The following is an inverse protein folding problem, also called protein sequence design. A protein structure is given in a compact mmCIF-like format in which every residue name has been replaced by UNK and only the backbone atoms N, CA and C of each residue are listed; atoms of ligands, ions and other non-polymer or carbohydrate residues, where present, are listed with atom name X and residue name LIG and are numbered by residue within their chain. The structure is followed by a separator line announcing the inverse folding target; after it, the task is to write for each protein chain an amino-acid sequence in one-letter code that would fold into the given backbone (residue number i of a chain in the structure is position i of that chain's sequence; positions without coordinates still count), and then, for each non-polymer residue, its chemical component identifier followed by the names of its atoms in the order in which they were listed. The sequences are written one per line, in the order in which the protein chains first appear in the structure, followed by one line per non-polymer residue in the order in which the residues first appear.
data_IF_564926278361
#
_entry.id   IF_564926278361
#
_cell.length_a   1.000
_cell.length_b   1.000
_cell.length_c   1.000
_cell.angle_alpha   90.00
_cell.angle_beta   90.00
_cell.angle_gamma   90.00
#
_symmetry.space_group_name_H-M   'P 1'
#
loop_
_entity.id
_entity.type
_entity.pdbx_description
1 polymer ?
#
# COMPACT_ATOMS: atom_id res chain seq x y z
N UNK A 1 80.74 -0.89 20.86
CA UNK A 1 80.63 -2.52 20.54
C UNK A 1 78.50 -2.44 20.65
N UNK A 2 78.10 -2.41 19.89
CA UNK A 2 76.47 -2.26 20.15
C UNK A 2 75.88 -3.79 20.10
N UNK A 3 75.12 -3.90 20.15
CA UNK A 3 74.26 -5.41 20.48
C UNK A 3 72.45 -5.03 20.79
N UNK A 4 72.03 -4.80 19.37
CA UNK A 4 70.28 -5.09 19.13
C UNK A 4 69.70 -6.33 19.26
N UNK A 5 68.79 -6.58 19.92
CA UNK A 5 68.24 -7.89 20.04
C UNK A 5 66.82 -7.18 20.41
N UNK A 6 65.98 -6.91 19.89
CA UNK A 6 65.01 -7.50 18.89
C UNK A 6 63.37 -8.02 19.48
N UNK A 7 62.60 -7.20 19.26
CA UNK A 7 61.36 -6.85 19.72
C UNK A 7 60.36 -8.45 19.28
N UNK A 8 60.14 -9.31 19.78
CA UNK A 8 59.21 -10.18 19.66
C UNK A 8 58.14 -9.77 19.88
N UNK A 9 57.22 -9.81 18.21
CA UNK A 9 55.47 -9.43 18.52
C UNK A 9 54.58 -10.36 18.57
N UNK A 10 54.39 -10.37 19.65
CA UNK A 10 53.38 -11.81 19.96
C UNK A 10 51.60 -11.46 19.22
N UNK A 11 51.88 -11.48 18.44
CA UNK A 11 50.21 -11.41 17.62
C UNK A 11 49.36 -12.09 17.99
N UNK A 12 48.91 -11.76 19.24
CA UNK A 12 47.15 -12.96 19.39
C UNK A 12 45.83 -12.66 18.11
N UNK A 13 45.96 -13.53 17.74
CA UNK A 13 44.94 -13.86 16.47
C UNK A 13 43.73 -14.85 17.61
N UNK A 14 43.12 -13.74 18.52
CA UNK A 14 42.25 -13.85 18.66
C UNK A 14 41.06 -14.19 17.66
N UNK A 15 40.74 -15.58 16.77
CA UNK A 15 39.94 -15.81 15.88
C UNK A 15 38.52 -15.45 17.08
N UNK A 16 38.36 -14.68 16.41
CA UNK A 16 36.41 -14.14 16.70
C UNK A 16 35.72 -14.43 15.81
N UNK A 17 35.53 -16.15 15.25
CA UNK A 17 34.62 -17.00 14.71
C UNK A 17 33.31 -16.26 14.87
N UNK A 18 32.50 -15.19 14.28
CA UNK A 18 31.63 -14.47 14.55
C UNK A 18 30.68 -15.75 13.42
N UNK A 19 30.10 -16.83 14.48
CA UNK A 19 29.11 -17.46 13.83
C UNK A 19 27.79 -16.68 13.98
N UNK A 20 27.87 -16.62 12.53
CA UNK A 20 26.41 -15.53 12.27
C UNK A 20 25.22 -16.14 12.74
N UNK A 21 24.96 -15.67 14.19
CA UNK A 21 22.82 -16.01 14.07
C UNK A 21 22.46 -15.84 13.02
N UNK A 22 21.96 -16.96 12.06
CA UNK A 22 20.72 -16.92 11.61
C UNK A 22 19.90 -16.25 12.16
N UNK A 23 19.89 -14.83 12.44
CA UNK A 23 18.69 -14.39 13.06
C UNK A 23 17.74 -14.02 12.66
N UNK A 24 16.79 -14.62 13.30
CA UNK A 24 15.05 -14.20 12.34
C UNK A 24 14.88 -12.44 12.59
N UNK A 25 14.50 -11.88 11.58
CA UNK A 25 14.38 -10.87 11.81
C UNK A 25 13.09 -10.18 11.86
N UNK A 26 12.62 -9.88 13.05
CA UNK A 26 11.43 -9.90 14.15
C UNK A 26 10.71 -8.10 13.29
N UNK A 27 10.20 -7.84 12.53
CA UNK A 27 9.26 -6.55 11.99
C UNK A 27 8.11 -6.62 13.12
N UNK A 28 7.82 -5.46 13.79
CA UNK A 28 6.57 -5.21 14.43
C UNK A 28 6.10 -3.62 14.28
N UNK A 29 4.69 -3.80 14.52
CA UNK A 29 3.97 -2.46 14.32
C UNK A 29 4.54 -1.55 15.61
N UNK A 30 4.72 0.09 15.49
CA UNK A 30 5.26 0.76 16.53
C UNK A 30 3.76 0.69 17.78
N UNK A 31 5.07 0.63 18.99
CA UNK A 31 3.66 0.87 20.28
C UNK A 31 3.35 1.98 20.72
N UNK A 32 2.22 2.62 19.51
CA UNK A 32 1.72 3.96 19.81
C UNK A 32 -0.16 3.23 19.98
N UNK A 33 -0.71 4.27 20.34
CA UNK A 33 -2.39 3.90 20.64
C UNK A 33 -2.72 3.89 19.09
N UNK A 34 -2.66 5.40 18.32
CA UNK A 34 -2.56 5.58 17.09
C UNK A 34 -2.68 4.49 16.06
N UNK A 35 -1.78 3.60 16.24
CA UNK A 35 -0.76 2.52 15.15
C UNK A 35 -2.86 1.86 13.99
N UNK A 36 -3.68 2.02 14.56
CA UNK A 36 -4.83 1.21 14.32
C UNK A 36 -5.49 2.49 13.76
N UNK A 37 -5.53 2.59 12.40
CA UNK A 37 -6.65 3.19 11.59
C UNK A 37 -7.83 2.56 10.87
N UNK A 38 -9.28 3.03 11.02
CA UNK A 38 -10.24 2.84 10.55
C UNK A 38 -10.47 3.47 9.35
N UNK A 39 -11.19 2.36 8.50
CA UNK A 39 -11.86 3.18 7.18
C UNK A 39 -13.20 2.77 6.77
N UNK A 40 -14.07 2.81 6.08
CA UNK A 40 -15.45 2.75 6.22
C UNK A 40 -16.26 3.12 4.97
N UNK A 41 -17.00 2.36 4.25
CA UNK A 41 -17.72 2.78 3.54
C UNK A 41 -18.97 2.18 3.53
N UNK A 42 -20.06 2.13 2.46
CA UNK A 42 -21.10 1.27 2.51
C UNK A 42 -21.11 -0.42 1.93
N UNK A 43 -20.36 -0.25 1.54
CA UNK A 43 -19.44 -1.60 1.20
C UNK A 43 -18.43 -2.18 2.08
N UNK A 44 -17.71 -1.52 2.79
CA UNK A 44 -16.59 -2.75 3.28
C UNK A 44 -16.25 -2.00 4.59
N UNK A 45 -15.46 -2.40 5.69
CA UNK A 45 -14.91 -1.89 6.59
C UNK A 45 -13.39 -2.66 7.02
N UNK A 46 -12.55 -1.56 6.82
CA UNK A 46 -11.07 -1.85 7.16
C UNK A 46 -10.44 -1.03 8.39
N UNK A 47 -10.01 -1.90 8.99
CA UNK A 47 -9.05 -1.85 10.04
C UNK A 47 -7.45 -2.09 9.37
N UNK A 48 -7.02 -1.06 9.61
CA UNK A 48 -5.35 -1.10 9.19
C UNK A 48 -4.35 -0.98 10.09
N UNK A 49 -2.55 -1.63 10.68
CA UNK A 49 -2.21 -1.45 11.22
C UNK A 49 -0.67 -1.01 10.20
N UNK A 50 0.26 -0.24 10.53
CA UNK A 50 1.67 -0.58 9.67
C UNK A 50 2.16 -1.02 10.08
N UNK A 51 3.28 -1.92 9.40
CA UNK A 51 4.56 -2.34 9.99
C UNK A 51 5.26 -1.78 9.16
N UNK A 52 6.32 -1.15 10.11
CA UNK A 52 7.80 -0.37 9.32
C UNK A 52 8.63 -1.43 8.98
N UNK A 53 8.88 -1.18 7.83
CA UNK A 53 10.02 -1.95 7.10
C UNK A 53 9.48 -2.38 6.58
N UNK A 54 8.26 -3.45 6.79
CA UNK A 54 7.53 -5.07 6.22
C UNK A 54 6.69 -4.61 5.63
N UNK A 55 5.71 -3.93 5.87
CA UNK A 55 4.13 -3.80 5.21
C UNK A 55 3.35 -3.45 6.02
N UNK A 56 1.92 -3.70 5.56
CA UNK A 56 0.71 -3.88 6.52
C UNK A 56 -0.12 -5.11 6.80
N UNK A 57 -0.81 -4.93 7.78
CA UNK A 57 -1.77 -5.54 8.35
C UNK A 57 -3.11 -4.80 8.39
N UNK A 58 -4.06 -5.81 8.10
CA UNK A 58 -5.41 -5.33 7.55
C UNK A 58 -6.38 -6.43 8.12
N UNK A 59 -7.50 -5.88 9.23
CA UNK A 59 -8.69 -6.73 9.17
C UNK A 59 -9.87 -6.08 8.08
N UNK A 60 -10.39 -6.94 7.81
CA UNK A 60 -11.41 -6.37 6.82
C UNK A 60 -12.65 -7.14 6.71
N UNK A 61 -13.93 -6.85 6.34
CA UNK A 61 -15.36 -7.33 5.59
C UNK A 61 -16.05 -6.39 4.98
N UNK A 62 -16.93 -7.33 4.20
CA UNK A 62 -17.80 -6.75 3.41
C UNK A 62 -19.10 -6.99 2.90
N UNK A 63 -19.53 -6.34 2.30
CA UNK A 63 -21.64 -6.42 2.25
C UNK A 63 -21.71 -8.66 1.67
N UNK A 64 -20.91 -8.76 1.90
CA UNK A 64 -20.82 -10.86 1.47
C UNK A 64 -19.61 -11.02 2.01
N UNK A 65 -18.72 -10.04 2.34
CA UNK A 65 -17.22 -11.03 2.58
C UNK A 65 -17.61 -11.53 4.12
N UNK A 66 -16.67 -12.79 4.31
CA UNK A 66 -16.67 -12.79 5.81
C UNK A 66 -14.88 -12.43 5.87
N UNK A 67 -15.05 -12.46 7.63
CA UNK A 67 -13.93 -11.29 8.38
C UNK A 67 -12.80 -12.03 8.02
N UNK A 68 -11.67 -11.30 7.62
CA UNK A 68 -10.74 -11.07 6.94
C UNK A 68 -9.39 -10.59 7.42
N UNK A 69 -8.08 -11.22 7.93
CA UNK A 69 -6.99 -10.72 8.08
C UNK A 69 -6.06 -11.11 6.72
N UNK A 70 -5.53 -9.77 6.72
CA UNK A 70 -4.75 -9.76 5.57
C UNK A 70 -3.36 -9.43 5.91
N UNK A 71 -1.72 -9.53 5.73
CA UNK A 71 -0.49 -9.30 5.88
C UNK A 71 -0.50 -9.46 4.65
N UNK A 72 0.59 -8.09 4.17
CA UNK A 72 0.95 -7.34 2.73
C UNK A 72 1.97 -6.87 2.97
N UNK A 73 2.67 -7.84 2.51
CA UNK A 73 4.37 -7.20 2.59
C UNK A 73 4.57 -6.10 1.67
N UNK A 74 5.41 -5.05 1.47
CA UNK A 74 5.30 -4.08 0.73
C UNK A 74 6.00 -4.09 -0.65
N UNK A 75 7.07 -5.38 -0.43
CA UNK A 75 7.63 -6.10 -1.42
C UNK A 75 7.12 -7.39 -1.28
N UNK A 76 6.36 -8.15 -2.31
CA UNK A 76 5.89 -9.74 -2.59
C UNK A 76 7.26 -9.86 -2.89
N UNK A 77 7.63 -11.25 -1.84
CA UNK A 77 8.67 -12.04 -2.14
C UNK A 77 8.20 -13.40 -2.82
N UNK A 78 8.99 -13.66 -4.10
CA UNK A 78 8.49 -15.18 -4.64
C UNK A 78 8.85 -16.13 -3.53
N UNK A 79 8.21 -17.22 -3.67
CA UNK A 79 8.79 -18.52 -2.66
C UNK A 79 8.18 -18.49 -1.50
N UNK A 80 7.23 -17.72 -0.59
CA UNK A 80 7.04 -17.43 0.67
C UNK A 80 6.65 -18.58 1.03
N UNK A 81 6.98 -19.24 2.35
CA UNK A 81 6.36 -20.47 2.83
C UNK A 81 6.20 -19.69 4.34
N UNK A 82 4.89 -20.03 4.48
CA UNK A 82 4.38 -20.28 6.35
C UNK A 82 5.60 -20.94 7.10
N UNK A 83 6.03 -20.93 8.36
CA UNK A 83 6.29 -21.47 9.39
C UNK A 83 5.15 -21.60 10.53
N UNK A 84 4.75 -20.29 10.89
CA UNK A 84 3.84 -20.01 11.39
C UNK A 84 3.17 -19.15 12.02
N UNK A 85 1.96 -19.77 12.11
CA UNK A 85 1.11 -18.12 12.80
C UNK A 85 0.53 -18.39 13.88
N UNK A 86 0.51 -17.26 14.95
CA UNK A 86 0.11 -17.56 16.49
C UNK A 86 -0.55 -16.28 16.77
N UNK A 87 -1.27 -16.02 17.91
CA UNK A 87 -1.43 -15.20 18.60
C UNK A 87 -0.52 -15.72 20.47
N UNK A 88 -0.36 -14.59 21.08
CA UNK A 88 0.73 -14.84 22.05
C UNK A 88 0.56 -13.49 23.30
N UNK A 89 0.96 -13.77 24.44
CA UNK A 89 1.33 -12.77 25.22
C UNK A 89 2.19 -12.13 24.89
N UNK A 90 1.66 -10.66 24.67
CA UNK A 90 3.30 -9.77 24.05
C UNK A 90 4.46 -9.60 25.32
N UNK A 91 5.63 -9.37 24.81
CA UNK A 91 6.50 -10.04 25.47
C UNK A 91 6.87 -8.93 27.15
N UNK A 92 6.73 -7.43 27.15
CA UNK A 92 6.61 -6.52 28.27
C UNK A 92 5.26 -6.37 28.86
N UNK A 93 4.46 -7.35 28.48
CA UNK A 93 2.97 -7.93 29.79
C UNK A 93 3.69 -9.19 30.67
N UNK A 94 3.37 -9.01 32.16
CA UNK A 94 3.90 -10.05 33.34
C UNK A 94 3.27 -11.32 32.41
N UNK A 95 4.07 -12.26 33.25
CA UNK A 95 3.76 -13.64 33.11
C UNK A 95 2.64 -14.56 33.17
N UNK A 96 1.33 -14.31 32.55
CA UNK A 96 0.12 -15.33 32.43
C UNK A 96 0.49 -15.75 31.08
N UNK A 97 0.96 -16.71 31.77
CA UNK A 97 1.56 -17.84 30.32
C UNK A 97 0.29 -18.46 30.40
N UNK A 98 -0.43 -17.58 29.13
CA UNK A 98 -1.48 -18.28 28.18
C UNK A 98 -0.47 -18.64 26.55
N UNK A 99 -1.12 -20.27 26.81
CA UNK A 99 -0.15 -20.97 25.48
C UNK A 99 -0.75 -20.48 24.03
N UNK A 100 0.11 -20.58 23.44
CA UNK A 100 0.14 -19.29 21.98
C UNK A 100 -0.84 -20.41 21.59
N UNK A 101 -2.10 -19.60 20.29
CA UNK A 101 -3.06 -20.25 19.75
C UNK A 101 -2.66 -20.17 18.71
N UNK A 102 -2.39 -21.27 17.69
CA UNK A 102 -2.35 -21.43 16.10
C UNK A 102 -3.56 -20.97 15.21
N UNK A 103 -3.09 -20.64 14.25
CA UNK A 103 -4.22 -20.10 13.29
C UNK A 103 -3.60 -20.48 12.13
N UNK A 104 -4.52 -21.07 11.01
CA UNK A 104 -4.83 -21.60 9.86
C UNK A 104 -4.48 -20.28 8.49
N UNK A 105 -3.01 -19.78 7.84
CA UNK A 105 -3.08 -18.89 7.08
C UNK A 105 -2.66 -19.28 5.62
N UNK A 106 -3.21 -19.23 4.38
CA UNK A 106 -3.09 -19.36 3.51
C UNK A 106 -2.46 -18.09 2.50
N UNK A 107 -1.69 -18.34 1.85
CA UNK A 107 -1.10 -17.78 0.77
C UNK A 107 -1.81 -17.73 -0.57
N UNK A 108 -2.03 -16.01 -0.40
CA UNK A 108 -2.64 -15.68 -1.74
C UNK A 108 -2.45 -14.23 -2.64
N UNK A 109 -1.82 -14.79 -3.70
CA UNK A 109 -0.74 -13.60 -4.48
C UNK A 109 -0.05 -12.85 -3.78
N UNK A 110 0.73 -13.48 -3.09
CA UNK A 110 1.95 -13.01 -1.97
C UNK A 110 1.41 -12.47 -0.82
N UNK A 111 0.43 -12.21 -0.51
CA UNK A 111 -0.68 -11.84 0.63
C UNK A 111 -0.77 -13.27 1.56
N UNK A 112 -0.51 -12.61 2.77
CA UNK A 112 -1.00 -14.08 3.97
C UNK A 112 -1.72 -13.87 4.64
N UNK A 113 -3.06 -14.63 4.12
CA UNK A 113 -4.71 -14.40 4.41
C UNK A 113 -5.19 -15.49 5.45
N UNK A 114 -6.18 -15.02 6.63
CA UNK A 114 -6.22 -15.29 7.74
C UNK A 114 -8.53 -15.30 7.24
N UNK A 115 -8.93 -16.59 7.26
CA UNK A 115 -10.13 -16.30 7.26
C UNK A 115 -11.25 -16.52 8.25
N UNK A 116 -13.25 -16.11 8.24
CA UNK A 116 -14.08 -17.00 8.90
C UNK A 116 -13.66 -16.95 10.15
N UNK A 117 -14.41 -17.58 10.96
CA UNK A 117 -13.92 -17.86 12.34
C UNK A 117 -12.48 -18.16 12.51
N UNK A 118 -11.45 -17.89 11.67
CA UNK A 118 -10.09 -17.90 12.41
C UNK A 118 -9.96 -16.22 12.53
N UNK A 119 -10.31 -15.69 11.38
CA UNK A 119 -9.97 -14.07 11.81
C UNK A 119 -11.21 -13.52 12.95
N UNK A 120 -11.84 -14.12 12.85
CA UNK A 120 -13.37 -13.79 14.02
C UNK A 120 -11.65 -14.40 15.16
N UNK A 121 -11.78 -14.75 15.34
CA UNK A 121 -10.70 -15.44 16.91
C UNK A 121 -9.59 -14.74 17.21
N UNK A 122 -9.09 -14.49 15.66
CA UNK A 122 -7.89 -13.73 16.00
C UNK A 122 -7.91 -12.11 16.29
N UNK A 123 -9.46 -11.55 15.93
CA UNK A 123 -9.25 -10.17 16.53
C UNK A 123 -9.66 -10.54 18.08
N UNK A 124 -10.65 -10.90 18.55
CA UNK A 124 -10.65 -11.53 19.74
C UNK A 124 -9.66 -11.26 20.53
N UNK A 125 -9.01 -12.31 20.07
CA UNK A 125 -7.09 -12.51 21.15
C UNK A 125 -6.09 -10.99 20.68
N UNK A 126 -6.43 -9.79 20.22
CA UNK A 126 -6.15 -8.92 19.51
C UNK A 126 -6.36 -7.56 20.42
N UNK A 127 -7.73 -7.78 20.57
CA UNK A 127 -8.43 -7.06 21.52
C UNK A 127 -8.68 -7.10 22.40
N UNK A 128 -7.94 -8.83 23.89
CA UNK A 128 -8.01 -8.89 24.71
C UNK A 128 -6.23 -8.77 25.24
N UNK A 129 -5.75 -8.27 24.40
CA UNK A 129 -4.06 -7.71 24.29
C UNK A 129 -2.61 -8.65 24.02
N UNK A 130 -3.20 -9.68 23.29
CA UNK A 130 -2.46 -10.59 22.36
C UNK A 130 -1.69 -9.79 21.65
N UNK A 131 -0.62 -10.58 21.02
CA UNK A 131 -0.07 -9.67 19.93
C UNK A 131 0.02 -11.10 19.00
N UNK A 132 -0.43 -10.59 17.83
CA UNK A 132 -0.70 -12.15 16.92
C UNK A 132 0.84 -11.91 15.91
N UNK A 133 1.87 -13.27 15.48
CA UNK A 133 3.00 -13.17 14.81
C UNK A 133 2.48 -14.07 13.74
N UNK A 134 2.79 -13.38 12.59
CA UNK A 134 3.47 -14.23 11.31
C UNK A 134 5.00 -14.76 11.50
N UNK A 135 5.03 -15.97 11.38
CA UNK A 135 6.40 -16.54 10.82
C UNK A 135 6.82 -17.40 9.70
N UNK A 136 7.39 -16.64 8.58
CA UNK A 136 7.80 -16.80 7.24
C UNK A 136 9.12 -17.39 6.77
N UNK A 137 8.95 -18.02 5.60
CA UNK A 137 10.39 -18.07 5.01
C UNK A 137 10.19 -17.52 4.22
N UNK A 138 11.05 -16.50 3.31
CA UNK A 138 11.42 -15.81 2.05
C UNK A 138 12.92 -16.08 1.92
N UNK A 139 13.23 -16.53 0.79
CA UNK A 139 14.93 -16.08 0.04
C UNK A 139 15.80 -16.95 1.25
N UNK A 140 15.28 -18.09 1.47
CA UNK A 140 16.06 -18.82 2.37
C UNK A 140 16.05 -18.33 3.99
N UNK A 141 15.57 -17.14 4.25
CA UNK A 141 15.90 -16.25 5.21
C UNK A 141 14.14 -16.57 6.29
N UNK A 142 14.63 -17.32 7.55
CA UNK A 142 12.89 -16.95 8.31
C UNK A 142 12.66 -15.18 8.75
N UNK A 143 11.68 -15.16 8.60
CA UNK A 143 11.35 -13.70 9.31
C UNK A 143 10.29 -14.27 9.93
N UNK A 144 9.69 -12.96 10.91
CA UNK A 144 8.84 -12.82 11.17
C UNK A 144 7.84 -11.45 11.51
N UNK A 145 6.35 -11.18 11.08
CA UNK A 145 6.08 -10.44 11.91
C UNK A 145 4.87 -10.10 12.62
N UNK A 146 4.79 -9.03 13.01
CA UNK A 146 3.91 -9.02 14.61
C UNK A 146 2.72 -7.73 14.14
N UNK A 147 1.68 -8.08 14.44
CA UNK A 147 0.49 -7.22 14.47
C UNK A 147 0.27 -7.19 15.98
N UNK A 148 -0.08 -5.98 16.41
CA UNK A 148 -0.14 -5.38 17.42
C UNK A 148 -0.63 -4.84 18.53
N UNK A 149 -1.52 -5.30 19.73
CA UNK A 149 -2.92 -5.03 20.37
C UNK A 149 -2.81 -3.40 20.69
N UNK A 150 -2.19 -2.95 20.84
CA UNK A 150 -1.97 -1.44 21.16
C UNK A 150 -2.70 -0.55 20.23
N UNK A 151 -3.51 0.29 20.83
CA UNK A 151 -4.85 0.77 19.88
C UNK A 151 -5.76 0.65 19.44
N UNK A 152 -5.86 -1.06 19.35
CA UNK A 152 -6.94 -1.90 18.83
C UNK A 152 -8.46 -1.71 19.44
N UNK A 153 -8.29 -1.57 20.68
CA UNK A 153 -9.61 -1.50 21.51
C UNK A 153 -10.42 -0.21 21.51
N UNK A 154 -9.71 0.89 21.04
CA UNK A 154 -10.21 1.66 20.55
C UNK A 154 -10.84 1.87 19.08
N UNK A 155 -10.39 1.48 18.23
CA UNK A 155 -10.76 1.42 17.12
C UNK A 155 -11.90 0.36 16.86
N UNK A 156 -11.71 -0.73 17.35
CA UNK A 156 -12.27 -2.15 17.80
C UNK A 156 -14.16 -1.46 17.84
N UNK A 157 -14.66 -0.75 18.41
CA UNK A 157 -16.10 -0.19 18.31
C UNK A 157 -16.39 0.18 17.50
N UNK A 158 -15.74 0.85 16.79
CA UNK A 158 -15.76 1.79 15.71
C UNK A 158 -16.24 0.78 14.02
N UNK A 159 -15.20 -0.42 14.05
CA UNK A 159 -15.17 -1.31 13.29
C UNK A 159 -16.46 -2.17 13.45
N UNK A 160 -16.75 -2.32 14.69
CA UNK A 160 -18.07 -3.80 14.75
C UNK A 160 -19.44 -2.32 14.67
N UNK A 161 -19.38 -0.71 14.48
CA UNK A 161 -20.32 0.00 14.26
C UNK A 161 -20.51 0.29 12.20
N UNK A 162 -18.95 0.00 12.43
CA UNK A 162 -19.02 0.45 10.86
C UNK A 162 -19.91 -1.52 9.67
N UNK A 163 -19.14 -2.46 10.44
CA UNK A 163 -19.47 -3.66 10.02
C UNK A 163 -20.95 -3.93 10.43
N UNK A 164 -21.91 -3.16 11.73
CA UNK A 164 -23.01 -3.24 11.69
C UNK A 164 -23.73 -2.13 11.04
N UNK A 165 -23.70 -1.74 10.03
CA UNK A 165 -24.29 -0.45 9.28
C UNK A 165 -23.08 -0.88 7.73
N UNK A 166 -23.14 -2.28 7.48
CA UNK A 166 -23.26 -2.68 6.32
C UNK A 166 -24.72 -3.14 6.00
N UNK A 167 -24.63 -2.78 4.62
CA UNK A 167 -26.47 -3.95 3.86
C UNK A 167 -26.01 -5.06 4.09
N UNK A 168 -27.45 -5.82 4.27
CA UNK A 168 -27.54 -7.52 4.67
C UNK A 168 -27.21 -7.71 3.08
N UNK A 169 -27.36 -7.22 1.85
CA UNK A 169 -27.41 -7.52 0.69
C UNK A 169 -26.67 -6.55 -0.06
N UNK A 170 -26.04 -6.59 -1.17
CA UNK A 170 -25.53 -5.45 -1.98
C UNK A 170 -26.37 -5.19 -3.13
N UNK A 171 -27.05 -3.49 -3.50
CA UNK A 171 -28.03 -3.39 -4.35
C UNK A 171 -27.62 -4.18 -5.91
N UNK A 172 -28.75 -4.96 -6.03
CA UNK A 172 -28.58 -5.79 -7.61
C UNK A 172 -27.85 -4.59 -8.80
N UNK A 173 -26.87 -5.54 -8.99
CA UNK A 173 -26.00 -4.44 -10.34
C UNK A 173 -27.26 -4.79 -11.14
N UNK A 174 -27.75 -3.13 -11.62
CA UNK A 174 -28.37 -2.36 -12.99
C UNK A 174 -28.60 -3.83 -13.98
N UNK A 175 -29.04 -4.27 -14.37
CA UNK A 175 -28.87 -5.58 -15.45
C UNK A 175 -28.17 -4.56 -16.55
N UNK A 176 -27.83 -5.45 -17.25
CA UNK A 176 -27.30 -4.99 -18.87
C UNK A 176 -27.89 -4.32 -19.44
N UNK A 177 -28.81 -4.67 -19.70
CA UNK A 177 -30.32 -3.77 -19.93
C UNK A 177 -30.42 -2.15 -19.80
N UNK A 178 -30.84 -2.23 -18.12
CA UNK A 178 -30.78 -0.87 -17.68
C UNK A 178 -29.27 -0.19 -17.33
N UNK A 179 -28.09 -0.30 -17.47
CA UNK A 179 -27.08 -0.09 -17.42
C UNK A 179 -26.60 0.47 -19.19
N UNK A 180 -26.95 -0.21 -20.07
CA UNK A 180 -26.84 -0.11 -21.39
C UNK A 180 -27.86 1.22 -21.69
N UNK A 181 -29.08 1.14 -21.35
CA UNK A 181 -29.91 2.28 -21.86
C UNK A 181 -29.32 3.71 -20.80
N UNK A 182 -29.35 3.63 -19.42
CA UNK A 182 -28.62 5.01 -18.93
C UNK A 182 -27.49 5.15 -19.78
N UNK A 183 -26.49 4.28 -20.09
CA UNK A 183 -25.69 4.87 -20.99
C UNK A 183 -25.59 5.28 -22.46
N UNK A 184 -26.85 5.28 -22.95
CA UNK A 184 -27.24 5.67 -24.16
C UNK A 184 -28.05 6.94 -23.92
N UNK A 185 -28.69 7.24 -22.88
CA UNK A 185 -29.55 8.31 -22.48
C UNK A 185 -28.16 9.44 -22.08
N UNK A 186 -27.30 8.96 -21.08
CA UNK A 186 -26.03 9.64 -21.07
C UNK A 186 -25.20 10.11 -22.17
N UNK A 187 -25.40 9.29 -23.17
CA UNK A 187 -24.41 10.06 -24.42
C UNK A 187 -25.56 10.99 -25.40
N UNK A 188 -26.48 10.86 -25.50
CA UNK A 188 -27.87 11.61 -25.79
C UNK A 188 -27.73 12.38 -25.00
N UNK A 189 -27.41 13.09 -23.57
CA UNK A 189 -27.45 14.53 -22.92
C UNK A 189 -26.42 15.23 -23.49
N UNK A 190 -25.16 14.17 -23.67
CA UNK A 190 -23.57 15.07 -23.92
C UNK A 190 -23.73 15.42 -25.45
N UNK A 191 -24.73 14.77 -26.47
CA UNK A 191 -24.82 15.64 -27.41
C UNK A 191 -25.56 16.56 -27.69
N UNK A 192 -25.14 17.55 -26.83
CA UNK A 192 -25.35 18.88 -27.35
C UNK A 192 -25.00 18.93 -28.69
N UNK A 193 -25.72 20.10 -29.77
CA UNK A 193 -25.19 20.80 -30.67
C UNK A 193 -23.89 21.38 -30.39
N UNK A 194 -22.89 20.67 -31.06
CA UNK A 194 -21.28 21.46 -31.53
C UNK A 194 -21.84 22.95 -31.37
N UNK A 195 -21.24 24.21 -30.27
CA UNK A 195 -21.51 25.13 -30.57
C UNK A 195 -19.81 25.45 -31.26
N UNK A 196 -19.99 26.52 -31.97
CA UNK A 196 -18.96 26.95 -33.07
C UNK A 196 -17.71 26.72 -31.71
N UNK A 197 -16.69 26.19 -32.10
CA UNK A 197 -15.31 25.81 -31.38
C UNK A 197 -14.68 27.34 -31.20
N UNK A 198 -14.56 27.88 -30.45
CA UNK A 198 -13.69 28.80 -29.88
C UNK A 198 -12.49 28.17 -29.15
N UNK A 199 -11.77 28.69 -30.14
CA UNK A 199 -10.32 28.00 -29.89
C UNK A 199 -9.91 28.71 -28.58
N UNK A 200 -9.45 27.74 -27.53
CA UNK A 200 -9.12 28.03 -26.46
C UNK A 200 -7.58 28.67 -26.27
N UNK A 201 -7.92 29.98 -25.82
CA UNK A 201 -6.17 30.86 -25.85
C UNK A 201 -5.18 30.01 -25.20
N UNK A 202 -4.38 29.55 -26.39
CA UNK A 202 -3.02 29.40 -26.29
C UNK A 202 -2.00 29.36 -24.86
N UNK A 203 -2.36 28.51 -24.11
CA UNK A 203 -1.29 28.77 -22.72
C UNK A 203 0.09 28.87 -22.70
N UNK A 204 0.28 30.75 -22.64
CA UNK A 204 1.71 30.74 -22.69
C UNK A 204 2.83 29.29 -21.58
N UNK A 205 3.69 29.76 -22.45
CA UNK A 205 5.13 28.84 -22.36
C UNK A 205 5.34 29.32 -20.61
N UNK A 206 5.59 28.60 -19.90
CA UNK A 206 5.95 28.37 -18.49
C UNK A 206 7.71 28.39 -18.62
N UNK A 207 8.12 29.77 -17.92
CA UNK A 207 9.52 29.80 -18.05
C UNK A 207 10.26 28.68 -17.09
N UNK A 208 10.91 27.71 -17.66
CA UNK A 208 11.71 27.16 -16.66
C UNK A 208 12.62 27.60 -15.45
N UNK A 209 12.27 27.79 -14.02
CA UNK A 209 13.24 28.00 -13.31
C UNK A 209 13.58 27.03 -12.27
N UNK A 210 12.61 26.28 -11.89
CA UNK A 210 12.44 25.33 -10.51
C UNK A 210 11.90 23.97 -11.21
N UNK A 211 11.88 23.56 -12.45
CA UNK A 211 11.21 22.26 -12.56
C UNK A 211 11.92 21.41 -12.18
N UNK A 212 11.44 19.98 -12.14
CA UNK A 212 12.12 18.71 -12.03
C UNK A 212 11.51 17.78 -12.84
N UNK A 213 11.61 17.21 -13.98
CA UNK A 213 11.44 16.46 -14.78
C UNK A 213 11.38 15.14 -15.19
N UNK A 214 10.30 14.25 -14.35
CA UNK A 214 10.36 12.47 -14.42
C UNK A 214 10.07 12.06 -15.47
N UNK A 215 10.49 11.39 -16.35
CA UNK A 215 10.56 10.75 -17.45
C UNK A 215 9.98 9.39 -16.81
N UNK A 216 8.44 9.01 -16.97
CA UNK A 216 8.24 7.64 -16.65
C UNK A 216 7.08 7.53 -18.25
N UNK A 217 8.33 6.20 -18.64
CA UNK A 217 7.32 5.81 -19.93
C UNK A 217 6.47 4.76 -19.52
N UNK A 218 4.72 4.97 -20.00
CA UNK A 218 3.74 4.14 -19.92
C UNK A 218 4.09 2.62 -20.78
N UNK A 219 4.27 1.83 -20.66
CA UNK A 219 3.87 0.71 -21.59
C UNK A 219 2.30 0.64 -22.23
N UNK A 220 2.02 0.11 -22.90
CA UNK A 220 0.92 -0.18 -23.42
C UNK A 220 -0.13 -0.14 -22.28
N UNK A 221 -1.53 0.30 -23.05
CA UNK A 221 -2.97 0.97 -21.91
C UNK A 221 -3.37 0.54 -20.59
N UNK A 222 -2.30 0.06 -20.24
CA UNK A 222 -2.67 -0.57 -18.20
C UNK A 222 -1.76 -0.54 -17.57
N UNK A 223 -1.89 0.53 -16.60
CA UNK A 223 -1.18 0.55 -15.33
C UNK A 223 -0.88 -0.94 -14.50
N UNK A 224 0.01 -2.27 -15.21
CA UNK A 224 0.28 -2.80 -14.13
C UNK A 224 0.40 -2.55 -12.61
N UNK A 225 -0.07 -3.80 -11.48
CA UNK A 225 0.20 -3.06 -10.13
C UNK A 225 1.76 -3.01 -10.08
N UNK A 226 2.75 -3.26 -10.64
CA UNK A 226 3.73 -2.70 -10.31
C UNK A 226 4.25 -1.51 -10.77
N UNK A 227 3.71 -0.98 -11.98
CA UNK A 227 3.63 0.35 -12.44
C UNK A 227 2.92 1.17 -11.79
N UNK A 228 1.73 0.77 -10.88
CA UNK A 228 1.21 1.62 -9.83
C UNK A 228 1.75 1.68 -8.99
N UNK A 229 2.73 0.86 -8.32
CA UNK A 229 3.51 1.13 -7.18
C UNK A 229 4.71 1.70 -7.09
N UNK A 230 5.50 1.76 -8.32
CA UNK A 230 6.03 2.48 -9.40
C UNK A 230 5.84 4.58 -9.38
N UNK A 231 4.60 4.43 -9.70
CA UNK A 231 4.12 5.89 -9.90
C UNK A 231 3.75 6.18 -8.58
N UNK A 232 3.18 5.43 -7.58
CA UNK A 232 2.65 5.64 -6.29
C UNK A 232 4.24 6.43 -5.66
N UNK A 233 5.47 5.38 -5.52
CA UNK A 233 6.71 6.09 -4.71
C UNK A 233 7.50 7.29 -5.15
N UNK A 234 7.15 7.17 -6.81
CA UNK A 234 7.12 8.82 -7.20
C UNK A 234 6.48 10.01 -6.64
N UNK A 235 5.42 9.54 -6.35
CA UNK A 235 4.85 10.62 -6.23
C UNK A 235 4.80 10.52 -4.53
N UNK A 236 4.76 9.73 -3.64
CA UNK A 236 4.82 9.37 -2.45
C UNK A 236 5.73 10.82 -1.74
N UNK A 237 7.20 10.44 -2.52
CA UNK A 237 8.16 11.74 -2.41
C UNK A 237 7.64 12.92 -2.38
N UNK A 238 6.98 12.89 -3.26
CA UNK A 238 6.45 14.51 -3.54
C UNK A 238 5.23 14.75 -2.79
N UNK A 239 4.34 13.89 -2.17
CA UNK A 239 3.19 14.60 -1.33
C UNK A 239 3.66 14.59 0.23
N UNK A 240 5.16 14.52 0.08
CA UNK A 240 5.73 15.29 1.14
C UNK A 240 6.68 16.54 1.32
N UNK A 241 6.35 17.28 -0.26
CA UNK A 241 6.50 18.21 -0.26
C UNK A 241 5.53 19.32 0.06
N UNK A 242 6.05 20.97 0.03
CA UNK A 242 5.08 22.32 0.81
C UNK A 242 4.36 22.37 -0.57
N UNK A 243 2.67 22.54 0.42
CA UNK A 243 1.44 22.66 -0.43
C UNK A 243 0.83 23.23 -1.53
N UNK A 244 2.03 24.10 -2.80
CA UNK A 244 2.03 24.52 -3.46
C UNK A 244 2.36 24.30 -4.81
N UNK A 245 3.11 22.98 -4.42
CA UNK A 245 3.51 21.92 -6.08
C UNK A 245 2.34 21.69 -6.84
N UNK A 246 2.81 21.89 -8.58
CA UNK A 246 1.65 21.39 -9.03
C UNK A 246 2.60 20.20 -9.86
N UNK A 247 1.56 19.22 -10.32
CA UNK A 247 2.04 18.02 -11.00
C UNK A 247 1.66 18.30 -12.71
N UNK A 248 2.56 17.72 -13.37
CA UNK A 248 2.20 17.80 -15.17
C UNK A 248 2.10 17.00 -15.77
N UNK A 249 0.89 16.28 -16.43
CA UNK A 249 1.03 15.17 -17.13
C UNK A 249 1.25 15.52 -18.46
N UNK A 250 2.41 15.74 -19.22
CA UNK A 250 2.80 15.76 -20.57
C UNK A 250 2.42 14.88 -21.45
N UNK A 251 1.90 14.44 -22.61
CA UNK A 251 1.48 13.62 -23.43
C UNK A 251 1.43 14.19 -24.66
N UNK A 252 1.83 13.17 -25.77
CA UNK A 252 1.56 13.62 -27.25
C UNK A 252 -0.25 14.09 -26.99
N UNK A 253 -0.32 14.04 -28.68
CA UNK A 253 -2.07 15.04 -28.91
C UNK A 253 -2.35 13.59 -29.77
N UNK A 254 -2.21 12.66 -29.19
CA UNK A 254 -3.19 11.61 -29.85
C UNK A 254 -3.93 10.68 -29.18
N UNK A 255 -4.90 9.59 -29.34
CA UNK A 255 -5.88 8.89 -28.91
C UNK A 255 -5.06 8.01 -27.96
N UNK A 256 -4.14 7.26 -28.00
CA UNK A 256 -3.66 6.32 -27.25
C UNK A 256 -2.93 6.98 -25.75
N UNK A 257 -2.50 8.48 -26.29
CA UNK A 257 -1.96 9.03 -25.29
C UNK A 257 -3.03 9.81 -24.34
N UNK A 258 -3.76 9.96 -24.92
CA UNK A 258 -5.36 10.67 -23.82
C UNK A 258 -5.86 9.34 -23.39
N UNK A 259 -5.96 8.46 -23.25
CA UNK A 259 -6.14 7.32 -22.85
C UNK A 259 -5.13 7.09 -21.45
N UNK A 260 -4.13 6.99 -21.81
CA UNK A 260 -2.90 6.94 -20.99
C UNK A 260 -2.85 7.96 -19.98
N UNK A 261 -3.35 9.26 -20.12
CA UNK A 261 -3.63 10.39 -19.57
C UNK A 261 -4.87 10.21 -18.65
N UNK A 262 -5.66 9.78 -18.66
CA UNK A 262 -7.21 9.47 -18.04
C UNK A 262 -6.86 8.97 -16.99
N UNK A 263 -5.93 7.22 -17.29
CA UNK A 263 -5.66 6.59 -16.05
C UNK A 263 -4.61 6.91 -15.50
N UNK A 264 -3.66 7.81 -15.70
CA UNK A 264 -2.20 8.17 -15.17
C UNK A 264 -3.36 9.37 -13.85
N UNK A 265 -4.33 10.22 -14.45
CA UNK A 265 -4.88 11.32 -13.56
C UNK A 265 -6.19 10.40 -12.76
N UNK A 266 -6.85 9.36 -12.93
CA UNK A 266 -7.70 8.91 -12.10
C UNK A 266 -6.83 8.00 -11.17
N UNK A 267 -5.56 7.53 -10.94
CA UNK A 267 -5.06 6.86 -10.51
C UNK A 267 -4.81 7.75 -9.22
N UNK A 268 -4.02 8.83 -9.54
CA UNK A 268 -3.23 9.59 -8.35
C UNK A 268 -4.57 10.43 -7.78
N UNK A 269 -5.95 10.41 -8.38
CA UNK A 269 -6.98 11.22 -7.75
C UNK A 269 -7.19 9.96 -6.88
N UNK A 270 -7.61 8.46 -7.26
CA UNK A 270 -7.95 7.39 -6.02
C UNK A 270 -6.87 7.23 -5.26
N UNK A 271 -5.39 8.10 -4.97
CA UNK A 271 -4.30 7.97 -4.17
C UNK A 271 -4.79 8.74 -3.37
N UNK A 272 -5.49 10.15 -3.19
CA UNK A 272 -5.74 11.07 -2.94
C UNK A 272 -5.34 12.53 -3.42
N UNK A 273 -4.95 12.90 -4.35
CA UNK A 273 -4.26 14.19 -4.85
C UNK A 273 -5.31 14.65 -5.40
N UNK A 274 -5.33 15.80 -4.89
CA UNK A 274 -6.48 17.10 -5.59
C UNK A 274 -6.93 17.19 -6.94
N UNK A 275 -7.31 17.07 -8.12
CA UNK A 275 -7.27 16.99 -9.19
C UNK A 275 -6.84 18.47 -9.61
N UNK A 276 -6.78 19.83 -8.41
CA UNK A 276 -6.81 20.94 -8.88
C UNK A 276 -4.96 21.10 -9.30
N UNK A 277 -4.07 19.91 -8.55
CA UNK A 277 -2.64 19.58 -8.30
C UNK A 277 -2.33 19.28 -10.00
N UNK A 278 -3.08 18.68 -10.53
CA UNK A 278 -3.22 18.27 -11.67
C UNK A 278 -3.18 18.87 -12.84
N UNK A 279 -2.32 18.77 -13.55
CA UNK A 279 -2.35 20.24 -15.00
C UNK A 279 -2.06 19.25 -15.78
N UNK A 280 -2.90 19.14 -17.46
CA UNK A 280 -2.74 18.53 -18.79
C UNK A 280 -1.44 19.62 -19.26
N UNK A 281 -0.35 18.38 -19.94
CA UNK A 281 0.59 19.83 -20.97
C UNK A 281 0.53 18.65 -22.59
N UNK A 282 0.08 18.85 -23.56
CA UNK A 282 -0.10 18.14 -24.56
C UNK A 282 1.37 18.69 -24.91
N UNK A 283 2.27 18.01 -25.69
CA UNK A 283 4.00 18.25 -26.23
C UNK A 283 3.68 17.20 -27.50
N UNK A 284 3.37 18.22 -28.44
CA UNK A 284 3.80 17.36 -29.99
C UNK A 284 5.26 16.54 -30.37
N UNK A 285 5.93 16.90 -29.63
CA UNK A 285 6.87 16.79 -30.34
C UNK A 285 7.35 15.69 -29.04
N UNK A 286 6.43 15.14 -27.51
CA UNK A 286 6.80 14.56 -26.77
C UNK A 286 6.82 12.72 -27.48
N UNK A 287 7.65 11.73 -26.69
CA UNK A 287 7.10 10.24 -27.64
C UNK A 287 6.37 9.90 -25.79
N UNK A 288 5.16 9.32 -25.39
CA UNK A 288 5.00 8.95 -24.54
C UNK A 288 4.07 10.03 -23.42
N UNK A 289 3.72 9.61 -22.21
CA UNK A 289 3.40 10.14 -21.07
C UNK A 289 4.84 10.20 -20.38
N UNK A 290 5.08 12.00 -19.49
CA UNK A 290 5.43 12.08 -18.87
C UNK A 290 5.02 12.73 -17.90
N UNK A 291 6.05 12.67 -16.71
CA UNK A 291 5.08 13.71 -15.61
C UNK A 291 6.21 14.76 -15.11
N UNK A 292 5.93 15.90 -15.12
CA UNK A 292 6.72 17.13 -15.01
C UNK A 292 5.92 17.75 -13.59
N UNK A 293 7.24 18.13 -12.50
CA UNK A 293 6.86 18.42 -11.12
C UNK A 293 7.04 20.25 -11.35
N UNK A 294 6.25 20.68 -11.20
CA UNK A 294 5.97 22.57 -11.54
C UNK A 294 6.31 23.04 -9.56
N UNK A 295 7.21 23.87 -9.40
CA UNK A 295 7.07 24.44 -8.42
C UNK A 295 6.86 25.35 -7.93
#
# INVERSE_FOLDING_TARGET
MASQSSTFLTTILLGCLTTGALGQTLAMAPLNKDGWIIQGDEQRCVVTQAVPDWGMVRLESSVRGQLTWLFTPYTPTANQRVVSFESHTPPWQHPTIIDPVQYRVQIREGHFVIEGNSAANLLDAINNGRMATLTYQSAGETRAVGAMPVGMPAVASDFQTCLAGLPAELPEPPSLAAARKKLEDELAAMAEPEAPEEEPPLLQPWTAKDTRVLSYALGEHTLDEMRKQQLFNMVADYLMAPASAKLAIITPNDEDSRIRREVVANYLTEQGMDATMLTVQIDPAQSGVRLKIVK
#
